data_IF_692105880508
#
_entry.id   IF_692105880508
#
_cell.length_a   1.000
_cell.length_b   1.000
_cell.length_c   1.000
_cell.angle_alpha   90.00
_cell.angle_beta   90.00
_cell.angle_gamma   90.00
#
_symmetry.space_group_name_H-M   'P 1'
#
loop_
_entity.id
_entity.type
_entity.pdbx_description
1 polymer ?
#
# COMPACT_ATOMS: atom_id res chain seq x y z
N UNK A 1 -3.50 -23.04 -23.87
CA UNK A 1 -3.61 -23.26 -22.67
C UNK A 1 -2.69 -22.59 -21.94
N UNK A 2 -2.49 -21.73 -21.04
CA UNK A 2 -1.20 -21.03 -20.64
C UNK A 2 -1.26 -22.44 -19.02
N UNK A 3 0.02 -22.86 -19.29
CA UNK A 3 0.51 -24.49 -17.96
C UNK A 3 1.16 -23.86 -16.74
N UNK A 4 1.26 -23.86 -15.76
CA UNK A 4 1.81 -23.51 -14.32
C UNK A 4 3.31 -23.76 -14.69
N UNK A 5 4.50 -22.96 -14.21
CA UNK A 5 5.33 -23.35 -14.18
C UNK A 5 5.67 -24.08 -12.86
N UNK A 6 5.20 -23.98 -12.20
CA UNK A 6 5.10 -24.97 -10.87
C UNK A 6 3.87 -25.22 -10.20
N UNK A 7 3.19 -26.42 -10.25
CA UNK A 7 1.99 -27.17 -9.56
C UNK A 7 2.34 -27.76 -8.37
N UNK A 8 2.14 -27.45 -7.08
CA UNK A 8 1.76 -27.99 -5.88
C UNK A 8 0.46 -28.13 -5.45
N UNK A 9 -0.17 -29.37 -4.70
CA UNK A 9 -1.41 -29.04 -4.29
C UNK A 9 -2.19 -28.49 -3.61
N UNK A 10 -1.31 -27.57 -3.27
CA UNK A 10 -2.05 -26.22 -2.56
C UNK A 10 -2.02 -25.11 -3.18
N UNK A 11 -0.97 -25.23 -4.16
CA UNK A 11 -1.06 -23.91 -5.08
C UNK A 11 -0.09 -24.03 -6.32
N UNK A 12 -0.72 -23.09 -7.35
CA UNK A 12 0.06 -22.94 -8.79
C UNK A 12 0.61 -21.76 -9.46
N UNK A 13 1.75 -21.56 -9.42
CA UNK A 13 2.84 -20.64 -10.14
C UNK A 13 2.79 -20.96 -11.79
N UNK A 14 2.24 -19.49 -12.00
CA UNK A 14 2.60 -19.08 -13.44
C UNK A 14 3.31 -18.09 -13.79
N UNK A 15 3.96 -17.98 -14.78
CA UNK A 15 4.72 -17.11 -15.07
C UNK A 15 4.56 -15.96 -16.73
N UNK A 16 4.10 -15.09 -16.65
CA UNK A 16 3.41 -14.64 -17.85
C UNK A 16 3.29 -12.73 -17.54
N UNK A 17 2.75 -12.46 -18.62
CA UNK A 17 1.73 -11.22 -18.17
C UNK A 17 0.71 -11.55 -17.65
N UNK A 18 0.15 -11.12 -16.76
CA UNK A 18 -1.23 -11.32 -15.96
C UNK A 18 -2.51 -11.02 -17.25
N UNK A 19 -2.26 -9.86 -17.95
CA UNK A 19 -3.36 -10.12 -19.05
C UNK A 19 -3.33 -10.87 -19.92
N UNK A 20 -2.24 -11.94 -20.20
CA UNK A 20 -2.25 -13.30 -20.58
C UNK A 20 -2.66 -14.43 -19.77
N UNK A 21 -2.34 -14.27 -18.83
CA UNK A 21 -2.71 -15.79 -18.18
C UNK A 21 -3.80 -15.96 -17.61
N UNK A 22 -4.73 -14.68 -17.27
CA UNK A 22 -5.76 -14.42 -16.07
C UNK A 22 -6.78 -15.01 -17.37
N UNK A 23 -6.58 -14.59 -18.33
CA UNK A 23 -8.01 -15.38 -19.36
C UNK A 23 -8.18 -16.83 -19.39
N UNK A 24 -7.11 -17.30 -18.92
CA UNK A 24 -6.96 -18.79 -19.37
C UNK A 24 -7.60 -19.15 -17.61
N UNK A 25 -7.57 -18.58 -16.60
CA UNK A 25 -8.26 -19.05 -15.44
C UNK A 25 -9.95 -19.51 -15.25
N UNK A 26 -10.66 -20.17 -14.57
CA UNK A 26 -11.71 -20.84 -14.52
C UNK A 26 -12.69 -19.21 -13.79
N UNK A 27 -13.70 -19.15 -14.32
CA UNK A 27 -14.67 -17.63 -14.47
C UNK A 27 -15.23 -18.39 -12.13
N UNK A 28 -15.03 -17.55 -11.44
CA UNK A 28 -15.96 -17.42 -10.09
C UNK A 28 -14.94 -18.52 -9.62
N UNK A 29 -13.71 -18.95 -9.48
CA UNK A 29 -12.95 -19.85 -8.77
C UNK A 29 -11.91 -19.27 -7.84
N UNK A 30 -12.18 -18.08 -7.49
CA UNK A 30 -10.98 -17.21 -6.68
C UNK A 30 -11.91 -16.25 -5.83
N UNK A 31 -11.80 -16.44 -3.81
CA UNK A 31 -12.46 -16.02 -3.16
C UNK A 31 -11.46 -14.60 -3.14
N UNK A 32 -10.59 -13.83 -3.29
CA UNK A 32 -9.41 -13.62 -3.06
C UNK A 32 -8.59 -12.85 -3.89
N UNK A 33 -8.01 -11.83 -4.67
CA UNK A 33 -7.57 -11.04 -5.49
C UNK A 33 -6.68 -10.50 -4.37
N UNK A 34 -5.33 -10.48 -4.09
CA UNK A 34 -4.17 -9.75 -3.47
C UNK A 34 -3.43 -9.29 -4.40
N UNK A 35 -2.67 -8.16 -4.34
CA UNK A 35 -2.00 -7.13 -5.64
C UNK A 35 -1.41 -6.31 -4.93
N UNK A 36 0.33 -6.16 -5.54
CA UNK A 36 0.91 -4.71 -5.62
C UNK A 36 0.90 -4.88 -6.99
N UNK A 37 0.18 -4.06 -7.90
CA UNK A 37 0.62 -3.86 -8.98
C UNK A 37 1.33 -2.42 -9.23
N UNK A 38 1.71 -2.05 -10.80
CA UNK A 38 2.41 -0.35 -10.62
C UNK A 38 1.55 0.36 -10.55
N UNK A 39 2.22 1.60 -10.46
CA UNK A 39 1.36 2.55 -9.37
C UNK A 39 1.22 3.81 -10.56
N UNK A 40 2.19 3.70 -11.49
CA UNK A 40 2.23 4.96 -12.75
C UNK A 40 2.88 6.21 -11.99
N UNK A 41 4.18 5.83 -11.68
CA UNK A 41 4.63 6.64 -10.91
C UNK A 41 6.09 7.20 -11.53
N UNK A 42 6.19 6.28 -12.54
CA UNK A 42 7.71 5.85 -13.17
C UNK A 42 8.81 6.06 -11.82
N UNK A 43 8.81 4.94 -11.28
CA UNK A 43 9.30 5.34 -9.77
C UNK A 43 11.11 4.25 -10.37
N UNK A 44 11.99 5.10 -9.79
CA UNK A 44 13.28 5.62 -10.20
C UNK A 44 13.32 5.59 -11.89
N UNK A 45 12.63 6.38 -12.47
CA UNK A 45 12.49 6.11 -14.19
C UNK A 45 12.39 5.00 -14.58
N UNK A 46 12.08 3.92 -13.99
CA UNK A 46 11.73 2.24 -14.64
C UNK A 46 10.54 2.76 -15.34
N UNK A 47 10.72 1.97 -16.60
CA UNK A 47 9.53 1.38 -17.73
C UNK A 47 8.28 1.20 -17.27
N UNK A 48 8.27 -0.27 -16.54
CA UNK A 48 7.41 -1.08 -15.99
C UNK A 48 6.44 -0.17 -15.16
N UNK A 49 6.60 1.15 -14.45
CA UNK A 49 6.22 1.73 -13.39
C UNK A 49 5.98 3.19 -14.13
N UNK A 50 5.83 3.27 -15.54
CA UNK A 50 5.51 4.00 -16.48
C UNK A 50 3.65 4.50 -16.15
N UNK A 51 2.85 3.71 -15.89
CA UNK A 51 1.27 3.51 -16.65
C UNK A 51 0.80 2.36 -15.23
N UNK A 52 -0.31 3.02 -14.93
CA UNK A 52 -0.88 1.91 -14.36
C UNK A 52 -1.17 0.73 -15.15
N UNK A 53 -1.43 -0.64 -14.28
CA UNK A 53 -1.83 -1.90 -14.73
C UNK A 53 -2.67 -1.39 -16.30
N UNK A 54 -2.79 -2.35 -17.17
CA UNK A 54 -3.67 -2.81 -17.93
C UNK A 54 -4.69 -2.97 -17.60
N UNK A 55 -6.48 -2.32 -17.64
CA UNK A 55 -7.82 -2.16 -17.53
C UNK A 55 -8.34 -3.31 -17.23
N UNK A 56 -7.89 -4.68 -18.97
CA UNK A 56 -8.14 -5.95 -18.93
C UNK A 56 -7.71 -6.47 -18.13
N UNK A 57 -6.67 -6.44 -16.90
CA UNK A 57 -6.47 -6.90 -15.77
C UNK A 57 -7.28 -6.90 -14.69
N UNK A 58 -7.68 -5.68 -14.74
CA UNK A 58 -8.98 -5.55 -13.38
C UNK A 58 -10.33 -6.06 -13.94
N UNK A 59 -10.88 -6.07 -15.50
CA UNK A 59 -12.22 -7.28 -15.77
C UNK A 59 -11.56 -8.83 -15.47
N UNK A 60 -10.75 -9.11 -15.95
CA UNK A 60 -10.33 -10.76 -15.69
C UNK A 60 -10.55 -10.92 -14.28
N UNK A 61 -10.02 -10.09 -13.04
CA UNK A 61 -9.82 -10.23 -11.82
C UNK A 61 -10.86 -10.21 -11.34
N UNK A 62 -11.69 -9.27 -11.86
CA UNK A 62 -13.50 -9.59 -11.49
C UNK A 62 -14.27 -10.82 -11.71
N UNK A 63 -13.76 -10.93 -13.47
CA UNK A 63 -14.31 -12.86 -13.36
C UNK A 63 -14.17 -13.53 -12.62
N UNK A 64 -13.09 -13.72 -12.47
CA UNK A 64 -12.11 -14.71 -11.60
C UNK A 64 -12.45 -14.59 -10.37
N UNK A 65 -13.43 -13.92 -9.86
CA UNK A 65 -13.67 -13.89 -8.25
C UNK A 65 -15.19 -13.88 -8.18
N UNK A 66 -15.35 -15.18 -6.75
CA UNK A 66 -17.14 -15.66 -7.00
C UNK A 66 -17.18 -14.51 -6.68
N UNK A 67 -18.65 -14.41 -6.56
CA UNK A 67 -20.00 -13.53 -5.89
C UNK A 67 -19.49 -13.06 -4.76
N UNK A 68 -19.31 -12.13 -4.39
CA UNK A 68 -18.82 -11.13 -3.05
C UNK A 68 -17.55 -11.45 -2.76
N UNK A 69 -16.56 -11.83 -3.54
CA UNK A 69 -15.22 -11.98 -3.40
C UNK A 69 -14.60 -10.66 -3.22
N UNK A 70 -13.23 -10.40 -2.65
CA UNK A 70 -12.76 -9.42 -2.59
C UNK A 70 -11.35 -9.08 -3.18
N UNK A 71 -10.92 -8.02 -4.28
CA UNK A 71 -10.08 -7.80 -4.25
C UNK A 71 -9.08 -6.73 -3.43
N UNK A 72 -8.19 -7.38 -2.58
CA UNK A 72 -7.15 -6.18 -2.25
C UNK A 72 -5.92 -5.67 -3.00
N UNK A 73 -6.13 -4.44 -2.83
CA UNK A 73 -5.11 -3.92 -4.37
C UNK A 73 -3.97 -2.76 -3.72
N UNK A 74 -2.99 -2.76 -3.43
CA UNK A 74 -1.80 -2.12 -3.14
C UNK A 74 -1.81 -0.36 -4.20
N UNK A 75 -1.78 0.30 -3.61
CA UNK A 75 -1.63 1.62 -4.23
C UNK A 75 -0.83 2.93 -3.81
N UNK A 76 -0.23 3.39 -4.11
CA UNK A 76 0.79 4.92 -3.47
C UNK A 76 -0.40 5.57 -2.92
N UNK A 77 -0.53 6.72 -2.03
CA UNK A 77 -0.97 7.39 -1.39
C UNK A 77 -1.46 8.64 -1.83
N UNK A 78 -0.19 8.87 -3.14
CA UNK A 78 -0.60 9.77 -3.86
C UNK A 78 -2.23 9.99 -4.81
N UNK A 79 -2.66 11.00 -4.76
CA UNK A 79 -3.76 11.31 -5.01
C UNK A 79 -3.96 11.23 -6.41
N UNK A 80 -3.29 11.05 -7.18
CA UNK A 80 -3.06 11.37 -8.95
C UNK A 80 -3.09 9.79 -9.65
N UNK A 81 -2.27 9.02 -8.84
CA UNK A 81 -2.54 7.44 -9.04
C UNK A 81 -3.60 6.44 -8.05
N UNK A 82 -3.88 7.08 -6.96
CA UNK A 82 -5.09 6.52 -5.96
C UNK A 82 -6.56 6.44 -6.53
N UNK A 83 -7.03 7.51 -7.16
CA UNK A 83 -8.16 7.77 -7.90
C UNK A 83 -8.03 7.18 -9.22
N UNK A 84 -7.13 6.71 -9.73
CA UNK A 84 -7.16 6.47 -11.19
C UNK A 84 -7.99 4.91 -11.05
N UNK A 85 -6.48 4.35 -9.96
CA UNK A 85 -6.67 2.84 -9.54
C UNK A 85 -7.95 2.66 -9.25
N UNK A 86 -8.89 3.48 -8.36
CA UNK A 86 -10.00 3.46 -8.20
C UNK A 86 -11.11 3.23 -8.93
N UNK A 87 -10.97 4.29 -10.32
CA UNK A 87 -11.59 4.71 -11.18
C UNK A 87 -11.70 3.13 -11.87
N UNK A 88 -10.80 2.95 -12.23
CA UNK A 88 -10.64 1.43 -13.27
C UNK A 88 -10.56 0.69 -12.56
N UNK A 89 -10.81 0.29 -11.30
CA UNK A 89 -11.89 -0.77 -10.60
C UNK A 89 -13.19 -0.68 -10.55
N UNK A 90 -13.70 0.36 -10.25
CA UNK A 90 -15.05 0.61 -10.68
C UNK A 90 -15.88 0.08 -11.84
N UNK A 91 -14.68 0.61 -13.29
CA UNK A 91 -15.02 0.14 -14.64
C UNK A 91 -15.06 -0.94 -14.59
N UNK A 92 -14.09 -1.95 -14.10
CA UNK A 92 -14.27 -3.44 -14.26
C UNK A 92 -15.40 -3.90 -13.41
N UNK A 93 -16.38 -2.91 -13.01
CA UNK A 93 -17.42 -3.46 -12.20
C UNK A 93 -17.44 -3.81 -10.86
N UNK A 94 -16.23 -3.77 -10.27
CA UNK A 94 -15.83 -3.73 -8.83
C UNK A 94 -16.89 -2.51 -7.62
N UNK A 95 -17.41 -2.85 -6.60
CA UNK A 95 -17.77 -2.21 -5.14
C UNK A 95 -16.99 -1.29 -4.63
N UNK A 96 -16.77 -0.16 -4.40
CA UNK A 96 -15.28 0.19 -3.31
C UNK A 96 -16.11 0.92 -2.11
N UNK A 97 -17.12 0.15 -1.65
CA UNK A 97 -17.66 0.70 -0.28
C UNK A 97 -17.14 0.14 1.17
N UNK A 98 -16.42 -0.84 0.50
CA UNK A 98 -15.44 -0.84 1.91
C UNK A 98 -14.60 0.24 2.54
N UNK A 99 -14.17 0.63 3.66
CA UNK A 99 -13.28 0.85 4.09
C UNK A 99 -11.30 0.73 3.91
N UNK A 100 -10.95 1.90 2.67
CA UNK A 100 -9.72 1.29 2.51
C UNK A 100 -8.91 0.64 4.15
N UNK A 101 -7.62 -0.08 3.71
CA UNK A 101 -6.78 -0.23 4.50
C UNK A 101 -5.52 0.45 4.78
N UNK A 102 -4.81 1.34 5.53
CA UNK A 102 -3.86 1.87 5.72
C UNK A 102 -2.50 1.16 6.19
N UNK A 103 -1.38 1.03 5.36
CA UNK A 103 -0.08 0.59 5.82
C UNK A 103 0.63 1.72 6.34
N UNK A 104 0.64 1.96 8.06
CA UNK A 104 1.36 3.29 8.24
C UNK A 104 2.96 2.48 8.43
N UNK A 105 4.08 3.11 7.78
CA UNK A 105 5.64 2.85 7.88
C UNK A 105 6.13 4.17 8.46
N UNK A 106 7.17 3.99 9.24
CA UNK A 106 8.30 5.02 9.30
C UNK A 106 9.53 5.18 8.71
N UNK A 107 9.85 4.48 7.70
CA UNK A 107 10.84 4.58 7.15
C UNK A 107 10.36 5.46 5.60
N UNK A 108 11.64 5.83 4.85
CA UNK A 108 11.54 6.63 3.94
C UNK A 108 12.03 7.64 4.05
N UNK A 109 12.08 8.92 3.00
CA UNK A 109 12.73 9.87 2.79
C UNK A 109 11.59 10.56 1.58
N UNK A 110 12.11 11.94 1.44
CA UNK A 110 11.19 13.32 0.84
C UNK A 110 11.28 12.66 -0.42
N UNK A 111 10.34 12.36 -1.81
CA UNK A 111 10.61 12.16 -3.09
C UNK A 111 10.68 12.88 -3.94
N UNK A 112 11.00 14.08 -3.38
CA UNK A 112 11.49 15.19 -4.23
C UNK A 112 13.77 15.25 -4.68
N UNK A 113 13.68 16.28 -5.26
CA UNK A 113 14.53 16.46 -5.51
C UNK A 113 15.40 17.62 -4.66
N UNK A 114 16.39 17.39 -4.39
CA UNK A 114 17.08 18.16 -3.14
C UNK A 114 17.27 19.73 -3.88
N UNK A 115 16.65 21.02 -3.85
CA UNK A 115 16.63 21.68 -4.42
C UNK A 115 18.23 22.71 -4.48
N UNK A 116 19.10 22.62 -3.24
CA UNK A 116 20.14 23.34 -2.59
C UNK A 116 21.61 22.25 -3.28
N UNK A 117 21.30 20.89 -3.55
CA UNK A 117 22.32 19.82 -4.38
C UNK A 117 21.85 20.50 -6.12
N UNK A 118 20.71 20.60 -6.50
CA UNK A 118 20.66 20.87 -7.89
C UNK A 118 20.84 22.39 -8.15
N UNK A 119 20.98 23.20 -7.23
CA UNK A 119 21.53 24.93 -7.73
C UNK A 119 22.95 24.60 -7.74
N UNK A 120 23.76 23.99 -6.73
CA UNK A 120 24.98 23.53 -7.11
C UNK A 120 25.56 23.04 -8.10
N UNK A 121 25.24 22.07 -8.42
CA UNK A 121 25.53 21.64 -9.65
C UNK A 121 24.97 22.10 -11.06
N UNK A 122 24.10 22.71 -10.89
CA UNK A 122 24.13 23.95 -12.12
C UNK A 122 24.97 24.92 -12.72
N UNK A 123 25.51 25.49 -11.33
CA UNK A 123 26.75 26.12 -10.83
C UNK A 123 28.04 25.66 -11.08
N UNK A 124 27.86 24.28 -11.68
CA UNK A 124 29.04 24.05 -11.15
C UNK A 124 30.26 23.82 -10.58
N UNK A 125 29.43 23.60 -9.52
CA UNK A 125 30.21 24.09 -7.81
C UNK A 125 30.82 23.00 -7.02
N UNK A 126 31.70 22.55 -6.57
CA UNK A 126 32.24 21.54 -5.69
C UNK A 126 31.59 21.88 -4.22
N UNK A 127 30.98 21.15 -3.44
CA UNK A 127 30.56 21.11 -2.08
C UNK A 127 31.23 20.64 -1.48
N UNK A 128 31.61 21.30 -0.65
CA UNK A 128 32.53 20.71 0.62
C UNK A 128 32.09 19.59 1.12
N UNK A 129 32.89 18.63 1.74
CA UNK A 129 32.29 17.35 2.47
C UNK A 129 32.12 17.58 3.72
N UNK A 130 31.27 17.44 4.82
CA UNK A 130 31.52 17.99 5.83
C UNK A 130 31.66 16.46 6.76
N UNK A 131 31.42 15.63 6.40
CA UNK A 131 30.74 14.36 6.73
C UNK A 131 30.57 13.03 6.49
N UNK A 132 30.37 11.84 6.80
CA UNK A 132 29.47 11.08 6.50
C UNK A 132 28.39 10.84 7.26
N UNK A 133 27.26 10.23 6.86
CA UNK A 133 26.08 10.16 7.53
C UNK A 133 26.32 9.04 8.30
N UNK A 134 26.12 9.15 9.35
CA UNK A 134 26.03 7.92 11.00
C UNK A 134 25.40 6.02 9.73
N UNK A 135 26.26 5.30 10.23
CA UNK A 135 25.65 4.21 9.08
C UNK A 135 24.64 3.39 9.50
N UNK A 136 24.16 3.94 10.64
CA UNK A 136 22.59 2.92 11.37
C UNK A 136 21.12 4.07 10.35
N UNK A 137 21.75 4.94 9.47
CA UNK A 137 20.83 5.73 7.99
C UNK A 137 21.09 5.23 7.19
N UNK A 138 22.08 4.23 6.71
CA UNK A 138 22.46 4.18 5.58
C UNK A 138 22.05 2.77 5.39
N UNK A 139 21.19 2.27 4.25
CA UNK A 139 21.10 0.98 3.50
C UNK A 139 21.96 -0.22 3.91
N UNK A 140 21.61 -1.13 4.08
CA UNK A 140 22.78 -2.32 3.50
C UNK A 140 22.91 -2.31 2.19
N UNK A 141 23.01 -1.50 1.21
CA UNK A 141 23.56 -2.03 -0.27
C UNK A 141 24.02 -0.52 -0.08
N UNK A 142 23.78 0.12 0.53
CA UNK A 142 24.87 1.59 0.75
C UNK A 142 26.24 0.93 1.30
N UNK A 143 26.44 0.63 2.40
CA UNK A 143 27.01 -0.13 3.30
C UNK A 143 28.49 -0.64 2.47
N UNK A 144 27.58 -2.07 1.51
CA UNK A 144 28.44 -2.39 1.19
C UNK A 144 28.96 -2.30 0.31
N UNK A 145 28.57 -0.86 -0.82
CA UNK A 145 29.38 -0.02 -1.44
C UNK A 145 30.68 0.64 -1.26
N UNK A 146 30.22 1.06 -0.10
CA UNK A 146 31.54 1.77 0.84
C UNK A 146 32.54 0.92 0.89
N UNK A 147 32.35 -0.27 1.08
CA UNK A 147 33.45 -0.95 1.26
C UNK A 147 34.50 -1.57 0.16
N UNK A 148 33.91 -1.07 -1.15
CA UNK A 148 34.66 -1.33 -2.84
C UNK A 148 35.01 -0.53 -3.40
N UNK A 149 34.55 1.28 -3.70
CA UNK A 149 35.03 2.03 -4.17
C UNK A 149 34.76 3.15 -3.67
N UNK A 150 36.13 4.08 -3.81
CA UNK A 150 36.66 5.13 -3.40
C UNK A 150 36.27 5.86 -4.84
N UNK A 151 35.48 6.83 -5.37
CA UNK A 151 35.68 7.08 -6.51
C UNK A 151 35.43 6.57 -7.98
N UNK A 152 33.44 6.68 -8.14
CA UNK A 152 33.26 7.25 -9.30
C UNK A 152 32.16 8.10 -9.37
N UNK A 153 31.88 9.01 -10.30
CA UNK A 153 30.89 9.98 -10.37
C UNK A 153 29.73 9.31 -10.81
N UNK A 154 29.29 8.52 -10.89
CA UNK A 154 28.11 7.59 -11.24
C UNK A 154 26.79 8.26 -10.77
N UNK A 155 26.23 9.57 -11.77
CA UNK A 155 24.78 10.21 -11.84
C UNK A 155 23.91 9.19 -11.64
N UNK A 156 23.22 8.88 -10.66
CA UNK A 156 21.59 8.31 -10.89
C UNK A 156 22.03 6.97 -9.64
N UNK A 157 22.92 6.43 -9.08
CA UNK A 157 22.92 5.84 -7.62
C UNK A 157 22.12 6.60 -6.25
N UNK A 158 21.25 6.12 -6.10
CA UNK A 158 20.76 6.34 -5.00
C UNK A 158 21.39 6.15 -3.51
N UNK A 159 22.95 5.65 -4.12
CA UNK A 159 23.33 4.72 -3.10
C UNK A 159 25.25 5.78 -2.38
N UNK A 160 25.43 6.28 -2.92
CA UNK A 160 26.56 7.31 -2.90
C UNK A 160 26.55 8.66 -1.99
N UNK A 161 25.55 9.47 -2.68
CA UNK A 161 25.31 10.86 -2.41
C UNK A 161 24.37 11.29 -1.31
N UNK A 162 23.99 10.15 -1.12
CA UNK A 162 23.34 9.88 0.30
C UNK A 162 23.59 9.67 1.81
N UNK A 163 24.81 9.57 1.65
CA UNK A 163 25.78 9.01 2.64
C UNK A 163 26.82 10.28 3.22
N UNK A 164 27.12 10.71 2.24
CA UNK A 164 28.01 12.32 2.55
C UNK A 164 26.98 13.43 3.14
N UNK A 165 27.17 14.28 3.55
CA UNK A 165 27.10 15.53 4.51
C UNK A 165 27.73 16.27 4.06
N UNK A 166 27.06 17.36 2.95
CA UNK A 166 27.96 18.32 2.26
C UNK A 166 27.33 19.73 2.32
N UNK A 167 28.06 20.46 2.60
CA UNK A 167 27.64 22.50 2.82
C UNK A 167 27.27 22.58 1.42
N UNK A 168 26.49 23.84 1.05
CA UNK A 168 25.69 24.79 0.03
C UNK A 168 27.24 24.99 -0.10
N UNK A 169 27.32 25.03 -1.70
CA UNK A 169 28.59 25.87 -2.45
C UNK A 169 28.44 27.43 -2.64
N UNK A 170 26.96 27.38 -3.39
CA UNK A 170 26.34 28.83 -3.99
C UNK A 170 25.46 29.36 -2.77
N UNK A 171 25.71 31.17 -3.12
CA UNK A 171 24.30 31.28 -2.18
C UNK A 171 23.43 31.35 -2.50
N UNK A 172 22.68 30.56 -3.85
CA UNK A 172 21.72 30.16 -4.21
C UNK A 172 21.46 28.98 -3.46
N UNK A 173 22.53 27.97 -2.99
CA UNK A 173 21.93 26.70 -2.85
C UNK A 173 21.90 26.83 -1.42
N UNK A 174 22.83 27.94 -1.09
CA UNK A 174 22.10 28.32 0.50
C UNK A 174 20.99 28.64 1.13
N UNK A 175 20.20 29.60 0.00
CA UNK A 175 19.18 29.68 0.26
C UNK A 175 18.23 28.56 -0.06
N UNK A 176 18.36 27.74 -0.75
CA UNK A 176 17.74 26.73 -0.67
C UNK A 176 18.60 25.83 -0.17
N UNK A 177 18.84 25.98 1.02
CA UNK A 177 18.95 24.57 1.00
C UNK A 177 17.47 24.40 2.45
N UNK A 178 17.58 22.73 2.71
CA UNK A 178 15.80 22.46 3.31
C UNK A 178 15.18 22.07 1.99
N UNK A 179 14.82 22.89 1.43
CA UNK A 179 14.06 22.97 0.05
C UNK A 179 14.12 21.25 -1.01
N UNK A 180 12.82 21.19 -1.25
CA UNK A 180 12.68 19.49 -2.46
C UNK A 180 11.60 20.51 -3.47
N UNK A 181 11.91 20.01 -4.39
CA UNK A 181 11.66 19.83 -5.60
C UNK A 181 9.40 19.49 -5.54
N UNK A 182 8.89 19.79 -5.88
CA UNK A 182 7.33 19.19 -6.39
C UNK A 182 6.32 18.61 -5.18
N UNK A 183 7.12 19.71 -3.90
CA UNK A 183 6.34 19.81 -2.54
C UNK A 183 6.44 18.42 -1.90
N UNK A 184 7.04 16.89 -2.21
CA UNK A 184 6.66 15.93 -1.82
C UNK A 184 7.19 15.76 -0.78
N UNK A 185 6.45 15.66 0.61
CA UNK A 185 6.59 15.39 2.01
C UNK A 185 6.95 13.36 2.09
N UNK A 186 7.82 13.14 2.86
CA UNK A 186 7.75 11.32 3.20
C UNK A 186 7.07 10.88 3.24
N UNK A 187 6.81 9.95 2.16
CA UNK A 187 5.34 8.85 2.17
C UNK A 187 5.56 8.37 3.42
N UNK A 188 4.56 7.90 4.36
CA UNK A 188 4.70 7.40 5.62
C UNK A 188 3.64 6.50 5.71
N UNK A 189 2.75 6.24 3.97
CA UNK A 189 1.96 4.98 3.99
C UNK A 189 1.56 4.61 2.70
N UNK A 190 1.06 3.63 2.51
CA UNK A 190 0.76 3.21 1.28
C UNK A 190 -0.97 2.71 1.58
N UNK A 191 -1.67 3.18 0.81
CA UNK A 191 -3.20 2.42 0.68
C UNK A 191 -3.69 1.06 0.23
N UNK A 192 -4.11 0.03 0.53
CA UNK A 192 -4.45 -0.94 -0.25
C UNK A 192 -6.57 -0.94 -0.20
N UNK A 193 -6.71 -0.95 -1.37
CA UNK A 193 -7.87 -0.39 -2.07
C UNK A 193 -8.42 -1.94 -1.65
N UNK A 194 -9.54 -2.18 -1.19
CA UNK A 194 -10.61 -3.02 -0.46
C UNK A 194 -11.74 -3.09 -1.72
N UNK A 195 -11.64 -3.76 -2.63
CA UNK A 195 -12.98 -3.78 -4.18
C UNK A 195 -13.15 -4.96 -3.92
N UNK A 196 -14.61 -4.86 -3.80
CA UNK A 196 -15.50 -6.47 -3.81
C UNK A 196 -16.32 -6.73 -5.00
N UNK A 197 -16.12 -7.73 -5.75
CA UNK A 197 -17.22 -8.25 -6.67
C UNK A 197 -18.87 -8.27 -5.39
N UNK A 198 -19.71 -7.24 -6.58
CA UNK A 198 -21.13 -7.56 -6.25
C UNK A 198 -21.68 -9.16 -5.77
N UNK A 199 -22.53 -9.28 -4.66
CA UNK A 199 -23.17 -10.32 -4.48
C UNK A 199 -23.84 -10.43 -5.52
N UNK A 200 -24.05 -12.15 -6.06
CA UNK A 200 -25.28 -12.90 -6.93
C UNK A 200 -26.19 -12.87 -6.32
N UNK A 201 -26.35 -13.05 -4.58
CA UNK A 201 -27.58 -13.41 -4.07
C UNK A 201 -28.45 -12.28 -3.53
N UNK A 202 -29.63 -12.60 -3.16
CA UNK A 202 -30.28 -11.47 -2.79
C UNK A 202 -29.93 -10.72 -1.13
N UNK A 203 -29.01 -11.77 -0.55
CA UNK A 203 -28.55 -11.45 0.87
C UNK A 203 -27.02 -11.47 0.98
N UNK A 204 -26.32 -11.59 2.10
CA UNK A 204 -24.78 -11.56 2.39
C UNK A 204 -24.57 -12.90 2.82
N UNK A 205 -25.85 -13.44 3.98
CA UNK A 205 -26.55 -14.89 4.25
C UNK A 205 -26.29 -16.12 3.03
N UNK A 206 -27.49 -15.73 2.03
CA UNK A 206 -27.42 -16.88 0.78
C UNK A 206 -26.17 -16.65 -0.23
N UNK A 207 -25.36 -15.56 0.45
CA UNK A 207 -24.12 -15.10 -0.86
C UNK A 207 -23.33 -16.55 -0.10
N UNK A 208 -22.98 -16.06 1.18
CA UNK A 208 -21.93 -16.69 2.31
C UNK A 208 -22.72 -18.45 2.02
N UNK A 209 -23.41 -18.67 1.76
CA UNK A 209 -24.45 -20.32 2.23
C UNK A 209 -23.69 -20.58 0.66
N UNK A 210 -23.84 -19.93 -0.80
CA UNK A 210 -23.82 -20.36 -1.96
C UNK A 210 -22.44 -20.65 -1.91
N UNK A 211 -21.39 -19.62 -2.11
CA UNK A 211 -19.95 -19.15 -3.13
C UNK A 211 -19.12 -19.46 -1.17
N UNK A 212 -19.61 -19.18 -0.25
CA UNK A 212 -18.66 -19.19 0.74
C UNK A 212 -17.82 -17.83 0.97
N UNK A 213 -18.49 -16.94 0.36
CA UNK A 213 -17.54 -15.64 0.38
C UNK A 213 -18.05 -14.33 0.40
N UNK A 214 -18.41 -13.69 1.20
CA UNK A 214 -19.02 -11.88 0.75
C UNK A 214 -18.55 -11.33 2.56
N UNK A 215 -18.96 -11.76 3.49
CA UNK A 215 -18.56 -11.69 5.19
C UNK A 215 -17.59 -11.39 5.31
N UNK A 216 -16.91 -10.41 6.02
CA UNK A 216 -16.01 -10.47 6.71
C UNK A 216 -15.72 -11.17 8.54
N UNK A 217 -15.19 -11.75 8.52
CA UNK A 217 -14.57 -12.94 9.41
C UNK A 217 -13.68 -11.71 10.66
N UNK A 218 -14.74 -10.73 11.06
CA UNK A 218 -14.24 -9.73 12.66
C UNK A 218 -13.84 -10.42 13.81
N UNK A 219 -14.35 -11.37 14.02
CA UNK A 219 -13.68 -12.22 14.72
C UNK A 219 -12.84 -12.97 15.56
N UNK A 220 -12.55 -12.98 14.03
CA UNK A 220 -11.19 -14.15 13.80
C UNK A 220 -9.78 -13.44 13.86
N UNK A 221 -10.09 -11.61 13.53
CA UNK A 221 -9.04 -10.82 13.21
C UNK A 221 -9.53 -9.80 14.73
N UNK A 222 -10.00 -10.27 15.97
CA UNK A 222 -10.08 -9.70 17.16
C UNK A 222 -8.53 -8.94 17.49
N UNK A 223 -7.92 -8.15 17.92
CA UNK A 223 -6.77 -7.87 18.85
C UNK A 223 -6.92 -8.23 20.34
N UNK A 224 -6.49 -8.56 20.89
CA UNK A 224 -6.81 -9.52 22.22
C UNK A 224 -5.89 -7.75 22.79
N UNK A 225 -6.86 -7.80 24.32
CA UNK A 225 -6.72 -6.97 25.22
C UNK A 225 -6.79 -6.94 26.33
N UNK A 226 -5.75 -6.66 26.94
CA UNK A 226 -5.77 -6.88 28.62
C UNK A 226 -6.87 -5.79 29.35
N UNK A 227 -6.81 -4.65 29.28
CA UNK A 227 -7.52 -3.85 29.56
C UNK A 227 -9.17 -4.00 29.04
N UNK A 228 -10.25 -3.60 30.23
CA UNK A 228 -11.35 -3.73 30.07
C UNK A 228 -12.15 -2.60 29.25
N UNK A 229 -12.49 -3.20 27.94
CA UNK A 229 -12.91 -2.27 26.90
C UNK A 229 -14.11 -1.75 27.31
N UNK A 230 -13.87 -0.18 27.43
CA UNK A 230 -15.26 0.45 27.73
C UNK A 230 -16.16 0.10 26.66
N UNK A 231 -17.48 -0.02 27.45
CA UNK A 231 -18.40 -0.23 26.33
C UNK A 231 -19.03 1.12 26.09
N UNK A 232 -18.94 1.70 25.36
CA UNK A 232 -19.56 3.39 25.21
C UNK A 232 -21.00 2.71 24.91
N UNK A 233 -21.71 2.77 25.94
CA UNK A 233 -23.37 2.98 26.02
C UNK A 233 -23.27 4.40 25.27
N UNK A 234 -23.68 4.66 23.99
CA UNK A 234 -24.16 5.30 23.07
C UNK A 234 -24.87 6.10 24.22
N UNK A 235 -25.12 7.27 24.53
CA UNK A 235 -26.33 8.21 24.57
C UNK A 235 -27.18 8.10 24.37
N UNK A 236 -28.67 7.66 24.84
CA UNK A 236 -29.26 7.09 23.90
C UNK A 236 -30.13 8.02 23.45
N UNK A 237 -30.00 8.24 21.83
CA UNK A 237 -30.75 9.10 21.51
C UNK A 237 -32.28 8.51 21.21
N UNK A 238 -32.77 9.17 22.51
CA UNK A 238 -34.14 9.13 22.61
C UNK A 238 -34.90 9.74 22.59
N UNK A 239 -35.43 9.59 20.78
CA UNK A 239 -36.70 10.09 20.21
C UNK A 239 -37.45 9.42 20.94
N UNK A 240 -37.77 8.42 20.74
CA UNK A 240 -38.50 7.03 20.89
C UNK A 240 -38.27 6.27 22.35
N UNK A 241 -39.28 6.72 23.58
CA UNK A 241 -39.36 6.33 24.73
C UNK A 241 -38.91 5.39 25.20
N UNK A 242 -38.54 5.46 26.36
CA UNK A 242 -38.39 4.60 27.29
C UNK A 242 -38.62 2.97 27.48
N UNK A 243 -38.00 2.22 26.30
CA UNK A 243 -38.44 0.63 26.55
C UNK A 243 -37.10 -0.07 27.36
N UNK A 244 -37.98 -0.15 28.58
CA UNK A 244 -37.53 -0.83 29.64
C UNK A 244 -36.39 -1.93 28.91
N UNK A 245 -35.12 -2.08 29.14
CA UNK A 245 -34.28 -2.88 28.44
C UNK A 245 -34.48 -4.17 29.26
N UNK A 246 -34.65 -5.21 28.16
CA UNK A 246 -34.41 -6.69 28.94
C UNK A 246 -32.88 -6.76 29.68
N UNK A 247 -32.56 -7.49 30.96
CA UNK A 247 -31.45 -7.60 31.35
C UNK A 247 -30.54 -8.13 30.44
N UNK A 248 -29.81 -6.88 29.39
CA UNK A 248 -28.94 -7.62 28.34
C UNK A 248 -27.94 -7.82 28.58
N UNK A 249 -27.35 -9.53 29.43
CA UNK A 249 -26.52 -10.08 29.52
C UNK A 249 -24.92 -9.19 28.63
N UNK A 250 -24.07 -8.80 28.94
CA UNK A 250 -23.21 -8.30 28.36
C UNK A 250 -21.89 -8.88 28.18
N UNK A 251 -21.96 -9.74 26.73
CA UNK A 251 -20.86 -10.47 26.93
C UNK A 251 -19.44 -9.51 26.43
N UNK A 252 -18.87 -9.81 27.70
CA UNK A 252 -17.11 -9.86 27.54
C UNK A 252 -16.63 -9.69 26.48
N UNK A 253 -16.37 -8.76 25.88
CA UNK A 253 -15.64 -8.49 24.48
C UNK A 253 -13.74 -8.84 24.91
N UNK A 254 -13.16 -9.83 24.35
CA UNK A 254 -12.22 -10.44 24.54
C UNK A 254 -11.29 -9.91 23.85
N UNK A 255 -11.46 -8.68 23.26
CA UNK A 255 -10.58 -8.10 22.14
C UNK A 255 -11.38 -6.98 21.65
N UNK A 256 -10.64 -5.97 20.83
CA UNK A 256 -11.14 -5.19 20.02
C UNK A 256 -11.19 -5.30 18.71
N UNK A 257 -12.09 -5.20 17.90
CA UNK A 257 -12.13 -4.72 16.16
C UNK A 257 -10.96 -4.41 15.53
N UNK A 258 -10.91 -5.39 14.68
CA UNK A 258 -9.56 -4.67 14.05
C UNK A 258 -10.01 -3.00 13.18
N UNK A 259 -9.15 -2.48 13.66
CA UNK A 259 -8.97 -1.12 13.01
C UNK A 259 -8.33 -1.24 10.95
N UNK A 260 -8.74 -0.67 10.45
CA UNK A 260 -8.48 -0.19 9.13
C UNK A 260 -6.80 0.46 8.94
N UNK A 261 -6.21 0.00 9.93
CA UNK A 261 -4.67 0.79 9.81
C UNK A 261 -3.86 -0.62 10.35
N UNK A 262 -2.95 -0.97 9.73
CA UNK A 262 -1.93 -1.72 9.75
C UNK A 262 -0.09 -1.24 10.17
N UNK A 263 0.22 -1.13 11.52
CA UNK A 263 1.08 -0.54 11.74
C UNK A 263 2.16 -1.31 11.17
N UNK A 264 3.59 -0.85 10.92
CA UNK A 264 5.07 -1.52 11.15
C UNK A 264 5.58 -1.90 12.57
N UNK A 265 6.04 -2.53 13.10
CA UNK A 265 6.39 -2.60 14.14
C UNK A 265 7.90 -2.92 14.45
N UNK A 266 8.75 -1.89 15.01
CA UNK A 266 9.81 -1.97 14.76
C UNK A 266 10.47 -2.44 16.11
N UNK A 267 10.00 -3.44 16.68
CA UNK A 267 10.66 -4.06 18.20
C UNK A 267 11.62 -5.12 17.84
N UNK A 268 11.81 -5.22 16.47
CA UNK A 268 13.30 -6.06 16.21
C UNK A 268 14.49 -4.99 15.25
#
# INVERSE_FOLDING_TARGET
>A
MVTPVFNHPRYQVYRGDSAVVLPHLADASYDLVLTDPPYGISFMGKAWDRALPNPEIWRQSYRLLKPGGSALVMSGARADCLWRMCRDLEEAGFELAQSTLWWVYFSGFPKGQNLSIAAGKQAGAEREVLGIRDKRYLSPRTTAVFSEQRGSDNEGSYGLGAAYVSAPATDLARSLDGWYSKGKVKPAVEVIIWARKPISEKTELDNMTKWGVGGVNCGACMVPSDEPIPVNVLPSWSGFGQLEKPDYVQKQQTGRYPANLLCQDRSE
#
